data_IF_262758135165
#
_entry.id   IF_262758135165
#
_cell.length_a   1.000
_cell.length_b   1.000
_cell.length_c   1.000
_cell.angle_alpha   90.00
_cell.angle_beta   90.00
_cell.angle_gamma   90.00
#
_symmetry.space_group_name_H-M   'P 1'
#
loop_
_entity.id
_entity.type
_entity.pdbx_description
1 polymer ?
#
# COMPACT_ATOMS: atom_id res chain seq x y z
N UNK A 1 1.07 19.60 -48.47
CA UNK A 1 0.45 19.28 -47.14
C UNK A 1 -1.22 19.61 -46.62
N UNK A 2 -1.66 18.61 -46.96
CA UNK A 2 -3.20 18.29 -46.53
C UNK A 2 -3.25 18.08 -44.79
N UNK A 3 -4.04 19.28 -44.05
CA UNK A 3 -3.88 19.30 -42.86
C UNK A 3 -5.16 18.44 -42.27
N UNK A 4 -4.52 17.38 -41.83
CA UNK A 4 -6.03 16.21 -41.31
C UNK A 4 -6.15 17.11 -39.88
N UNK A 5 -8.06 16.99 -40.09
CA UNK A 5 -8.77 17.68 -38.76
C UNK A 5 -8.76 16.98 -37.82
N UNK A 6 -8.94 17.51 -36.67
CA UNK A 6 -8.28 16.61 -35.11
C UNK A 6 -9.76 16.00 -35.15
N UNK A 7 -11.14 16.48 -35.81
CA UNK A 7 -11.79 15.62 -35.27
C UNK A 7 -12.29 13.86 -36.19
N UNK A 8 -11.33 13.73 -37.11
CA UNK A 8 -11.22 12.83 -38.05
C UNK A 8 -9.91 11.86 -37.60
N UNK A 9 -9.17 12.32 -36.71
CA UNK A 9 -8.22 11.62 -36.20
C UNK A 9 -8.71 10.44 -35.67
N UNK A 10 -9.56 10.77 -34.47
CA UNK A 10 -10.01 10.21 -33.41
C UNK A 10 -11.04 8.68 -34.42
N UNK A 11 -11.31 9.08 -35.33
CA UNK A 11 -12.46 8.25 -36.02
C UNK A 11 -12.04 6.86 -36.73
N UNK A 12 -10.81 7.49 -37.15
CA UNK A 12 -9.29 5.98 -37.63
C UNK A 12 -8.73 5.31 -36.41
N UNK A 13 -9.02 6.04 -35.31
CA UNK A 13 -8.01 5.13 -34.02
C UNK A 13 -9.12 3.88 -34.02
N UNK A 14 -10.56 4.35 -33.81
CA UNK A 14 -11.30 3.43 -33.66
C UNK A 14 -11.85 2.03 -33.86
N UNK A 15 -11.10 2.44 -35.51
CA UNK A 15 -11.30 0.83 -36.46
C UNK A 15 -10.02 0.07 -36.43
N UNK A 16 -8.79 0.31 -35.80
CA UNK A 16 -7.44 -0.26 -35.66
C UNK A 16 -7.37 -1.32 -34.47
N UNK A 17 -8.64 -1.12 -33.80
CA UNK A 17 -8.34 -1.65 -31.99
C UNK A 17 -8.78 -3.28 -32.46
N UNK A 18 -9.73 -3.74 -33.33
CA UNK A 18 -10.29 -4.74 -33.50
C UNK A 18 -9.65 -5.79 -34.36
N UNK A 19 -8.77 -5.20 -34.64
CA UNK A 19 -7.64 -6.37 -36.04
C UNK A 19 -6.18 -6.68 -35.59
N UNK A 20 -5.81 -7.08 -34.09
CA UNK A 20 -4.37 -7.34 -33.89
C UNK A 20 -4.53 -8.37 -33.19
N UNK A 21 -5.26 -9.76 -33.44
CA UNK A 21 -5.11 -10.54 -32.53
C UNK A 21 -3.60 -10.84 -32.32
N UNK A 22 -2.56 -10.31 -31.56
CA UNK A 22 -1.40 -10.94 -31.90
C UNK A 22 -1.63 -12.23 -31.28
N UNK A 23 -0.73 -13.13 -31.92
CA UNK A 23 -0.76 -14.84 -31.89
C UNK A 23 0.82 -14.25 -30.98
N UNK A 24 0.61 -14.36 -29.49
CA UNK A 24 1.22 -14.51 -28.54
C UNK A 24 2.39 -15.93 -29.21
N UNK A 25 3.60 -15.65 -29.44
CA UNK A 25 4.53 -16.40 -29.96
C UNK A 25 4.55 -17.80 -28.41
N UNK A 26 4.38 -18.78 -28.78
CA UNK A 26 4.84 -19.63 -27.42
C UNK A 26 6.14 -19.41 -27.02
N UNK A 27 5.46 -18.63 -25.13
CA UNK A 27 6.65 -19.09 -24.55
C UNK A 27 7.47 -20.40 -24.49
N UNK A 28 8.86 -19.98 -25.50
CA UNK A 28 9.73 -20.77 -24.96
C UNK A 28 10.07 -21.11 -23.36
N UNK A 29 11.07 -22.13 -22.95
CA UNK A 29 10.88 -22.61 -21.13
C UNK A 29 11.91 -21.53 -20.67
N UNK A 30 12.11 -20.64 -21.02
CA UNK A 30 13.36 -19.49 -20.31
C UNK A 30 12.35 -17.86 -19.75
N UNK A 31 11.52 -17.94 -18.94
CA UNK A 31 10.97 -16.65 -18.12
C UNK A 31 12.06 -16.38 -17.76
N UNK A 32 12.11 -14.81 -17.97
CA UNK A 32 12.88 -14.10 -17.34
C UNK A 32 12.97 -14.46 -15.69
N UNK A 33 13.64 -15.19 -15.09
CA UNK A 33 14.38 -15.03 -13.46
C UNK A 33 14.83 -14.06 -13.05
N UNK A 34 14.26 -13.26 -12.00
CA UNK A 34 15.40 -12.12 -11.96
C UNK A 34 16.37 -12.61 -11.57
N UNK A 35 16.32 -13.86 -10.69
CA UNK A 35 17.61 -14.66 -10.33
C UNK A 35 17.28 -16.44 -10.08
N UNK A 36 18.39 -17.20 -10.42
CA UNK A 36 17.99 -18.58 -10.37
C UNK A 36 19.01 -18.81 -8.75
N UNK A 37 18.91 -17.94 -8.39
CA UNK A 37 20.26 -18.09 -6.94
C UNK A 37 18.91 -18.49 -5.73
N UNK A 38 19.17 -19.70 -4.96
CA UNK A 38 18.41 -19.99 -4.00
C UNK A 38 18.47 -18.82 -2.90
N UNK A 39 17.45 -18.63 -2.11
CA UNK A 39 17.07 -17.24 -1.23
C UNK A 39 17.82 -17.80 -0.10
N UNK A 40 18.78 -17.51 0.46
CA UNK A 40 19.62 -17.74 1.18
C UNK A 40 19.43 -16.33 2.45
N UNK A 41 18.84 -16.71 3.67
CA UNK A 41 18.26 -15.59 4.34
C UNK A 41 19.55 -15.30 4.98
N UNK A 42 19.55 -13.80 4.68
CA UNK A 42 20.60 -12.43 4.96
C UNK A 42 20.49 -12.80 6.59
N UNK A 43 21.35 -12.67 7.30
CA UNK A 43 21.03 -12.31 8.53
C UNK A 43 20.74 -11.20 9.39
N UNK A 44 19.93 -11.36 10.17
CA UNK A 44 18.96 -10.08 10.48
C UNK A 44 20.25 -9.03 10.12
N UNK A 45 19.20 -8.04 10.95
CA UNK A 45 20.39 -6.56 10.65
C UNK A 45 21.14 -6.48 12.37
N UNK A 46 22.45 -6.47 12.51
CA UNK A 46 23.58 -6.60 13.83
C UNK A 46 22.78 -5.13 14.30
N UNK A 47 22.09 -4.70 13.92
CA UNK A 47 21.19 -3.31 15.03
C UNK A 47 19.91 -3.21 14.93
N UNK A 48 19.12 -3.81 16.22
CA UNK A 48 17.78 -4.17 16.19
C UNK A 48 17.04 -2.29 16.59
N UNK A 49 16.28 -1.85 16.09
CA UNK A 49 15.17 -0.49 16.23
C UNK A 49 15.03 -0.44 17.45
N UNK A 50 14.70 0.19 18.62
CA UNK A 50 14.03 0.28 19.77
C UNK A 50 12.62 1.06 18.93
N UNK A 51 11.29 0.11 20.10
CA UNK A 51 9.92 0.50 19.56
C UNK A 51 9.65 2.21 20.20
N UNK A 52 9.16 3.01 18.85
CA UNK A 52 8.70 4.39 19.77
C UNK A 52 8.47 4.71 20.86
N UNK A 53 7.39 3.46 21.03
CA UNK A 53 7.04 3.45 22.50
C UNK A 53 7.27 3.54 23.24
N UNK A 54 8.71 3.24 23.32
CA UNK A 54 9.82 2.31 24.30
C UNK A 54 10.09 3.77 24.33
N UNK A 55 10.55 4.92 23.63
CA UNK A 55 11.15 6.47 23.64
C UNK A 55 10.03 7.73 24.03
N UNK A 56 10.35 8.71 25.01
CA UNK A 56 9.84 9.58 25.64
C UNK A 56 11.13 10.46 25.18
N UNK A 57 10.15 11.24 23.95
CA UNK A 57 10.93 12.97 23.66
C UNK A 57 10.24 14.01 24.35
N UNK A 58 11.40 14.58 24.84
CA UNK A 58 11.18 15.73 25.80
C UNK A 58 11.88 17.03 25.59
N UNK A 59 12.65 17.31 24.59
CA UNK A 59 13.09 18.54 24.02
C UNK A 59 12.48 19.43 23.43
N UNK A 60 12.56 20.47 23.39
CA UNK A 60 12.18 21.82 22.76
C UNK A 60 11.61 22.31 21.03
N UNK A 61 11.86 21.19 20.16
CA UNK A 61 11.92 21.20 19.16
C UNK A 61 11.10 19.78 18.84
N UNK A 62 11.22 18.76 19.00
CA UNK A 62 10.52 17.50 18.31
C UNK A 62 8.83 17.42 19.22
N UNK A 63 9.64 17.60 21.00
CA UNK A 63 8.22 17.87 21.33
C UNK A 63 6.86 18.28 21.12
N UNK A 64 6.74 19.30 20.78
CA UNK A 64 6.02 20.09 20.43
C UNK A 64 5.35 19.89 19.45
N UNK A 65 6.04 19.41 18.16
CA UNK A 65 5.72 18.82 16.55
C UNK A 65 4.74 17.22 16.69
N UNK A 66 5.50 16.71 17.92
CA UNK A 66 4.25 15.70 18.19
C UNK A 66 3.25 15.63 18.51
N UNK A 67 3.18 16.81 20.11
CA UNK A 67 1.51 17.18 20.49
C UNK A 67 1.02 17.66 19.45
N UNK A 68 1.13 18.52 18.57
CA UNK A 68 0.39 19.08 17.27
C UNK A 68 0.30 18.13 16.18
N UNK A 69 0.99 16.98 16.10
CA UNK A 69 0.58 16.31 15.10
C UNK A 69 -0.61 15.43 15.46
N UNK A 70 -0.39 14.78 17.03
CA UNK A 70 -1.58 13.65 17.69
C UNK A 70 -2.88 14.66 17.81
N UNK A 71 -2.76 16.19 18.73
CA UNK A 71 -3.79 16.99 18.86
C UNK A 71 -4.34 17.60 17.71
N UNK A 72 -3.70 17.75 16.67
CA UNK A 72 -4.15 18.35 15.42
C UNK A 72 -4.26 17.79 13.58
N UNK A 73 -3.61 17.46 13.71
CA UNK A 73 -2.76 16.97 12.38
C UNK A 73 -3.77 15.69 12.21
N UNK A 74 -3.38 14.70 12.86
CA UNK A 74 -4.49 13.53 12.93
C UNK A 74 -5.63 13.67 13.47
N UNK A 75 -6.09 14.29 14.02
CA UNK A 75 -7.57 14.77 14.25
C UNK A 75 -8.24 14.96 12.62
N UNK A 76 -8.08 16.36 12.27
CA UNK A 76 -7.85 16.88 11.27
C UNK A 76 -7.98 16.20 9.86
N UNK A 77 -6.87 15.23 9.45
CA UNK A 77 -7.26 14.56 8.44
C UNK A 77 -8.22 13.62 8.69
N UNK A 78 -8.11 12.89 9.59
CA UNK A 78 -9.90 12.05 9.84
C UNK A 78 -10.73 12.43 9.29
N UNK A 79 -11.31 13.79 10.03
CA UNK A 79 -12.40 14.75 9.31
C UNK A 79 -12.14 15.05 7.68
N UNK A 80 -10.91 14.98 7.48
CA UNK A 80 -11.11 15.63 5.97
C UNK A 80 -11.21 14.02 5.21
N UNK A 81 -10.98 13.29 5.51
CA UNK A 81 -11.16 12.25 5.01
C UNK A 81 -12.91 11.66 4.92
N UNK A 82 -13.34 12.00 6.10
CA UNK A 82 -14.95 11.84 6.04
C UNK A 82 -15.53 13.08 5.49
N UNK A 83 -15.04 14.12 5.27
CA UNK A 83 -15.66 15.09 4.67
C UNK A 83 -15.67 15.12 3.22
N UNK A 84 -14.60 14.39 2.60
CA UNK A 84 -14.42 13.78 1.07
C UNK A 84 -15.09 12.91 0.74
N UNK A 85 -15.90 12.12 1.85
CA UNK A 85 -16.28 10.39 1.55
C UNK A 85 -15.26 9.29 0.95
N UNK A 86 -14.27 9.92 1.51
CA UNK A 86 -12.92 8.88 1.44
C UNK A 86 -12.84 7.99 2.71
N UNK A 87 -12.57 7.03 2.51
CA UNK A 87 -12.46 6.01 3.35
C UNK A 87 -11.07 6.95 4.37
N UNK A 88 -11.15 6.51 5.78
CA UNK A 88 -10.02 6.47 6.76
C UNK A 88 -9.21 4.80 6.76
N UNK A 89 -8.08 5.60 6.09
CA UNK A 89 -7.29 3.96 5.69
C UNK A 89 -5.85 4.73 5.69
N UNK A 90 -5.09 3.88 5.17
CA UNK A 90 -3.93 3.61 4.71
C UNK A 90 -2.96 4.61 5.91
N UNK A 91 -2.10 5.13 5.56
CA UNK A 91 -1.15 6.24 6.17
C UNK A 91 -1.34 6.80 7.52
N UNK A 92 -3.24 7.16 7.13
CA UNK A 92 -3.79 8.31 8.40
C UNK A 92 -4.30 7.36 9.09
N UNK A 93 -4.53 6.14 9.27
CA UNK A 93 -5.13 4.88 10.13
C UNK A 93 -3.71 4.68 11.01
N UNK A 94 -2.64 4.17 10.42
CA UNK A 94 -1.14 3.96 11.07
C UNK A 94 -1.06 5.16 11.69
N UNK A 95 -0.74 6.44 11.29
CA UNK A 95 -0.59 7.44 12.21
C UNK A 95 -1.73 7.87 13.67
N UNK A 96 -2.91 7.83 13.52
CA UNK A 96 -3.40 7.08 14.50
C UNK A 96 -3.55 6.15 15.63
N UNK A 97 -3.63 5.14 15.16
CA UNK A 97 -2.65 3.35 15.60
C UNK A 97 -1.40 3.93 16.34
N UNK A 98 -0.69 4.48 15.81
CA UNK A 98 1.04 4.54 16.24
C UNK A 98 0.68 6.09 17.83
N UNK A 99 -0.40 7.20 17.29
CA UNK A 99 -0.26 8.14 18.03
C UNK A 99 -1.00 8.35 19.30
N UNK A 100 -2.31 7.06 19.29
CA UNK A 100 -3.18 6.83 20.43
C UNK A 100 -2.22 5.99 21.45
N UNK A 101 -1.67 5.44 21.12
CA UNK A 101 -0.30 4.62 22.14
C UNK A 101 0.22 5.25 23.03
N UNK A 102 0.76 6.64 22.71
CA UNK A 102 1.48 8.03 23.32
C UNK A 102 0.72 8.65 23.41
N UNK A 103 -0.15 9.21 23.15
CA UNK A 103 -1.22 10.05 23.51
C UNK A 103 -3.00 9.77 23.27
N UNK A 104 -3.39 9.23 24.39
CA UNK A 104 -4.65 8.83 24.64
C UNK A 104 -5.72 9.35 23.93
N UNK A 105 -6.47 8.97 22.73
CA UNK A 105 -7.87 10.02 22.64
C UNK A 105 -9.26 8.72 22.32
N UNK A 106 -10.23 9.27 23.47
CA UNK A 106 -11.37 8.08 23.30
C UNK A 106 -12.28 8.16 21.84
N UNK A 107 -12.09 9.59 21.49
CA UNK A 107 -12.54 9.81 20.18
C UNK A 107 -11.88 9.58 19.28
N UNK A 108 -10.71 9.36 19.16
CA UNK A 108 -9.78 8.81 17.95
C UNK A 108 -10.01 7.05 18.13
N UNK A 109 -10.03 7.20 19.42
CA UNK A 109 -9.85 5.83 19.52
C UNK A 109 -11.09 4.76 19.24
N UNK A 110 -12.31 5.13 19.19
CA UNK A 110 -13.71 5.20 18.51
C UNK A 110 -13.63 4.83 16.88
N UNK A 111 -13.20 5.75 16.61
CA UNK A 111 -12.80 5.70 14.87
C UNK A 111 -11.99 4.60 13.85
N UNK A 112 -10.98 4.30 14.96
CA UNK A 112 -9.68 3.38 15.00
C UNK A 112 -10.55 2.23 15.12
N UNK A 113 -11.52 1.90 15.79
CA UNK A 113 -11.87 0.62 16.32
C UNK A 113 -12.95 0.43 15.40
N UNK A 114 -13.64 1.02 14.98
CA UNK A 114 -14.63 1.51 14.00
C UNK A 114 -14.29 0.75 12.37
N UNK A 115 -13.50 1.65 12.18
CA UNK A 115 -12.41 1.09 11.31
C UNK A 115 -11.97 0.01 11.04
N UNK A 116 -10.97 -0.60 11.66
CA UNK A 116 -10.62 -1.96 12.07
C UNK A 116 -11.82 -2.67 12.39
N UNK A 117 -13.16 -2.38 12.73
CA UNK A 117 -13.99 -3.57 12.30
C UNK A 117 -14.63 -3.79 11.18
N UNK A 118 -14.30 -2.64 10.40
CA UNK A 118 -14.87 -2.29 8.75
C UNK A 118 -13.51 -3.55 7.91
N UNK A 119 -12.02 -3.12 8.36
CA UNK A 119 -11.24 -3.80 7.29
C UNK A 119 -11.33 -5.14 8.15
N UNK A 120 -11.71 -6.10 9.08
CA UNK A 120 -11.76 -6.85 9.28
C UNK A 120 -12.71 -8.28 8.27
N UNK A 121 -13.61 -7.27 7.96
CA UNK A 121 -14.85 -8.01 6.85
C UNK A 121 -14.33 -7.66 5.63
N UNK A 122 -13.76 -6.38 5.16
CA UNK A 122 -12.94 -6.34 3.89
C UNK A 122 -12.60 -7.51 3.19
N UNK A 123 -12.81 -6.65 1.47
CA UNK A 123 -12.41 -8.26 0.75
C UNK A 123 -10.99 -8.00 0.62
N UNK A 124 -9.98 -9.32 0.56
CA UNK A 124 -8.75 -9.29 0.72
C UNK A 124 -8.16 -9.30 -0.99
N UNK A 125 -7.76 -8.22 -0.87
CA UNK A 125 -6.71 -7.56 -2.05
C UNK A 125 -5.54 -6.33 -2.40
N UNK A 126 -4.94 -6.71 -3.07
CA UNK A 126 -3.81 -6.40 -3.08
C UNK A 126 -2.50 -6.13 -2.15
N UNK A 127 -2.05 -5.27 -2.12
CA UNK A 127 -1.00 -4.79 -0.86
C UNK A 127 -1.37 -3.98 0.08
N UNK A 128 -2.31 -2.49 -0.02
CA UNK A 128 -2.92 -1.60 0.28
C UNK A 128 -3.41 -1.54 1.80
N UNK A 129 -2.72 -2.82 2.88
CA UNK A 129 -3.22 -2.87 4.40
C UNK A 129 -2.03 -3.51 4.64
N UNK A 130 -0.83 -3.83 4.14
CA UNK A 130 -0.05 -4.90 5.04
C UNK A 130 0.54 -3.64 6.17
N UNK A 131 1.06 -2.69 5.89
CA UNK A 131 1.45 -1.26 6.70
C UNK A 131 0.51 -1.42 8.49
N UNK A 132 -0.78 -1.08 7.87
CA UNK A 132 -1.73 -0.40 8.94
C UNK A 132 -1.86 -2.55 9.82
N UNK A 133 -2.42 -3.46 8.86
CA UNK A 133 -2.25 -4.86 9.75
C UNK A 133 -0.65 -5.14 10.87
N UNK A 134 0.31 -4.42 10.29
CA UNK A 134 1.75 -4.57 10.90
C UNK A 134 1.73 -3.55 12.09
N UNK A 135 1.65 -2.43 11.96
CA UNK A 135 1.39 -1.84 12.99
C UNK A 135 0.09 -2.11 13.62
N UNK A 136 -1.09 -2.50 13.46
CA UNK A 136 -2.22 -2.58 14.65
C UNK A 136 -1.37 -3.71 15.65
N UNK A 137 -0.64 -4.55 14.51
CA UNK A 137 0.11 -6.08 15.82
C UNK A 137 0.57 -5.82 16.76
N UNK A 138 1.80 -4.61 15.92
CA UNK A 138 2.82 -4.42 16.73
C UNK A 138 2.51 -3.30 17.69
N UNK A 139 1.32 -2.46 17.87
CA UNK A 139 0.87 -1.79 18.91
C UNK A 139 -0.25 -2.72 19.82
N UNK A 140 -0.74 -3.22 19.55
CA UNK A 140 -1.85 -4.10 20.17
C UNK A 140 -1.38 -5.53 20.62
N UNK A 141 -1.35 -6.80 19.70
CA UNK A 141 -1.05 -7.74 19.49
C UNK A 141 -1.91 -8.41 19.08
N UNK A 142 -3.08 -7.64 18.42
CA UNK A 142 -3.86 -8.29 18.08
C UNK A 142 -3.80 -8.99 15.97
N UNK A 143 -3.78 -9.97 15.87
CA UNK A 143 -3.46 -10.50 14.64
C UNK A 143 -4.67 -10.60 13.83
N UNK A 144 -6.15 -9.71 14.07
CA UNK A 144 -7.05 -10.00 13.05
C UNK A 144 -6.95 -9.53 11.50
N UNK A 145 -6.12 -8.34 11.94
CA UNK A 145 -5.39 -7.54 10.54
C UNK A 145 -4.66 -8.19 9.78
N UNK A 146 -3.57 -8.82 10.95
CA UNK A 146 -2.43 -9.20 10.22
C UNK A 146 -2.70 -10.61 9.64
N UNK A 147 -3.25 -11.32 9.67
CA UNK A 147 -3.83 -12.61 9.17
C UNK A 147 -4.65 -12.53 8.03
N UNK A 148 -5.62 -11.16 8.05
CA UNK A 148 -6.14 -11.14 6.60
C UNK A 148 -4.36 -10.14 5.67
N UNK A 149 -3.80 -9.84 6.12
CA UNK A 149 -2.82 -9.39 5.14
C UNK A 149 -1.87 -10.26 4.85
N UNK A 150 -1.70 -11.45 5.76
CA UNK A 150 -0.84 -12.76 5.19
C UNK A 150 -1.69 -13.44 4.14
N UNK A 151 -3.57 -13.64 4.41
CA UNK A 151 -4.20 -14.48 3.65
C UNK A 151 -3.68 -13.39 2.01
N UNK A 152 -3.78 -12.38 1.93
CA UNK A 152 -3.68 -11.06 0.76
C UNK A 152 -2.42 -11.18 0.18
N UNK A 153 -1.09 -11.27 0.80
CA UNK A 153 -0.04 -11.91 0.22
C UNK A 153 0.17 -13.27 -0.13
N UNK A 154 0.10 -14.44 -0.08
CA UNK A 154 -0.19 -15.62 -0.11
C UNK A 154 -0.84 -15.43 -1.74
N UNK A 155 -2.03 -14.32 -1.53
CA UNK A 155 -2.96 -14.56 -3.25
C UNK A 155 -2.11 -14.26 -3.76
N UNK A 156 -1.37 -12.89 -3.85
CA UNK A 156 -0.50 -11.75 -4.43
C UNK A 156 0.77 -12.66 -5.12
N UNK A 157 1.42 -13.72 -4.27
CA UNK A 157 2.81 -14.24 -4.30
C UNK A 157 1.72 -15.98 -5.44
N UNK A 158 1.22 -16.33 -5.05
CA UNK A 158 0.63 -17.16 -5.91
C UNK A 158 0.32 -16.60 -7.26
N UNK A 159 -0.56 -15.51 -7.49
CA UNK A 159 -0.69 -15.15 -8.62
C UNK A 159 0.71 -14.51 -9.57
N UNK A 160 1.65 -13.79 -9.10
CA UNK A 160 2.97 -14.18 -9.60
C UNK A 160 3.40 -15.14 -9.96
N UNK A 161 3.17 -15.80 -8.98
CA UNK A 161 4.27 -17.38 -9.62
C UNK A 161 3.39 -17.83 -10.96
N UNK A 162 1.99 -18.00 -10.81
CA UNK A 162 1.06 -18.81 -11.51
C UNK A 162 1.00 -17.92 -13.31
N UNK A 163 1.37 -16.52 -13.30
CA UNK A 163 1.25 -15.49 -14.40
C UNK A 163 2.43 -15.26 -14.73
N UNK A 164 3.21 -15.11 -13.89
CA UNK A 164 4.68 -14.39 -14.12
C UNK A 164 4.43 -12.72 -15.32
N UNK A 165 3.64 -11.57 -14.50
CA UNK A 165 3.25 -10.73 -15.18
C UNK A 165 4.85 -10.14 -15.69
N UNK A 166 4.86 -9.72 -16.54
CA UNK A 166 5.66 -8.01 -17.24
C UNK A 166 6.13 -7.71 -15.86
N UNK A 167 5.64 -7.24 -15.29
CA UNK A 167 5.80 -5.97 -13.89
C UNK A 167 5.80 -6.85 -12.77
N UNK A 168 6.87 -6.10 -12.21
CA UNK A 168 6.36 -7.00 -10.41
C UNK A 168 5.19 -6.22 -9.64
N UNK A 169 4.77 -5.07 -10.43
CA UNK A 169 3.50 -4.26 -9.68
C UNK A 169 3.78 -3.09 -8.49
N UNK A 170 5.09 -3.04 -8.57
CA UNK A 170 5.50 -1.48 -8.20
C UNK A 170 5.13 -0.24 -9.17
N UNK A 171 4.96 0.54 -8.41
CA UNK A 171 4.76 2.23 -9.31
C UNK A 171 6.15 2.29 -9.81
N UNK A 172 7.35 2.25 -9.01
CA UNK A 172 8.67 2.13 -9.88
C UNK A 172 8.70 1.12 -11.47
N UNK A 173 7.87 0.49 -11.09
CA UNK A 173 8.44 -0.18 -12.23
C UNK A 173 7.34 -0.23 -13.34
N UNK A 174 5.91 0.97 -13.31
CA UNK A 174 5.31 1.58 -14.14
C UNK A 174 6.15 2.87 -14.78
N UNK A 175 7.39 3.04 -14.37
CA UNK A 175 8.09 4.43 -14.41
C UNK A 175 9.07 4.30 -15.65
N UNK A 176 9.71 3.08 -15.75
CA UNK A 176 10.67 2.51 -16.50
C UNK A 176 10.28 2.29 -17.84
N UNK A 177 8.93 2.30 -18.24
CA UNK A 177 8.84 1.03 -19.42
C UNK A 177 8.32 2.42 -20.54
N UNK A 178 8.29 4.27 -20.50
CA UNK A 178 8.01 4.72 -20.92
C UNK A 178 9.31 5.34 -21.69
N UNK A 179 10.62 4.93 -21.83
CA UNK A 179 12.06 5.31 -21.93
C UNK A 179 12.80 4.52 -23.13
N UNK A 180 12.44 3.22 -23.58
CA UNK A 180 12.62 2.27 -24.36
C UNK A 180 11.55 2.25 -25.75
#
# INVERSE_FOLDING_TARGET
MTSIDRRDFLKAAAAAYFAAAQTKPPLGPSAPRITDAAYTPIRDYPIQPKRYSDVTITDDFWKPKIAINADVTIPFEVQKLSELERDFGGNVLEAAILSLKTHPDAHLQALVDARVHELKQAPRRGNGGFEVAATYFNTTGNRDLLDNAIEAADALYTNFAAHNPPFSGGERDAINCVQL
#
